data_IF_380992910476
#
_entry.id   IF_380992910476
#
_cell.length_a   1.000
_cell.length_b   1.000
_cell.length_c   1.000
_cell.angle_alpha   90.00
_cell.angle_beta   90.00
_cell.angle_gamma   90.00
#
_symmetry.space_group_name_H-M   'P 1'
#
loop_
_entity.id
_entity.type
_entity.pdbx_description
1 polymer ?
#
# COMPACT_ATOMS: atom_id res chain seq x y z
N UNK A 1 -17.37 11.76 -21.28
CA UNK A 1 -17.01 11.20 -20.63
C UNK A 1 -16.48 10.83 -20.25
N UNK A 2 -16.44 10.31 -20.57
CA UNK A 2 -16.21 10.06 -19.83
C UNK A 2 -15.10 9.11 -20.18
N UNK A 3 -15.24 8.66 -19.33
CA UNK A 3 -14.71 8.33 -19.23
C UNK A 3 -14.20 7.80 -18.64
N UNK A 4 -14.42 8.00 -18.64
CA UNK A 4 -13.82 6.92 -18.77
C UNK A 4 -14.37 6.20 -18.41
N UNK A 5 -14.24 5.82 -18.47
CA UNK A 5 -14.11 5.31 -17.99
C UNK A 5 -14.32 4.40 -18.21
N UNK A 6 -14.10 3.95 -18.43
CA UNK A 6 -14.20 3.25 -17.88
C UNK A 6 -14.05 2.53 -18.01
N UNK A 7 -15.16 2.31 -18.56
CA UNK A 7 -15.18 1.30 -17.85
C UNK A 7 -14.19 0.65 -17.36
N UNK A 8 -14.19 0.19 -17.37
CA UNK A 8 -13.72 -0.52 -17.23
C UNK A 8 -12.74 -0.95 -16.59
N UNK A 9 -11.93 -1.01 -16.27
CA UNK A 9 -11.35 -1.13 -15.27
C UNK A 9 -12.01 -1.25 -14.43
N UNK A 10 -11.81 -0.88 -14.52
CA UNK A 10 -12.09 -1.68 -13.81
C UNK A 10 -11.88 -2.88 -12.91
N UNK A 11 -11.91 -3.49 -12.04
CA UNK A 11 -11.33 -4.30 -11.34
C UNK A 11 -9.90 -3.85 -10.85
N UNK A 12 -9.90 -3.82 -9.46
CA UNK A 12 -8.52 -3.54 -8.75
C UNK A 12 -7.57 -4.31 -9.59
N UNK A 13 -6.44 -4.10 -9.90
CA UNK A 13 -5.34 -3.87 -10.38
C UNK A 13 -4.03 -4.32 -9.38
N UNK A 14 -3.15 -5.04 -9.44
CA UNK A 14 -1.95 -5.19 -8.60
C UNK A 14 -1.54 -3.59 -8.33
N UNK A 15 -1.83 -2.84 -9.09
CA UNK A 15 -1.24 -1.40 -9.19
C UNK A 15 -1.99 -1.10 -8.02
N UNK A 16 -3.01 -0.96 -8.20
CA UNK A 16 -4.21 -0.10 -7.45
C UNK A 16 -3.91 -0.43 -5.69
N UNK A 17 -3.75 -1.85 -5.44
CA UNK A 17 -3.16 -2.30 -4.27
C UNK A 17 -1.82 -2.06 -4.08
N UNK A 18 -1.24 -2.21 -4.63
CA UNK A 18 0.36 -2.01 -4.14
C UNK A 18 -0.12 -0.30 -4.09
N UNK A 19 -0.61 0.82 -4.63
CA UNK A 19 -0.89 1.98 -4.16
C UNK A 19 -1.46 2.34 -3.11
N UNK A 20 -2.52 1.83 -2.57
CA UNK A 20 -3.42 1.66 -1.79
C UNK A 20 -2.20 1.62 -0.42
N UNK A 21 -1.61 0.20 -0.34
CA UNK A 21 -0.69 -0.24 1.01
C UNK A 21 0.58 1.16 0.63
N UNK A 22 0.98 1.29 -0.02
CA UNK A 22 1.99 2.39 -0.16
C UNK A 22 1.53 3.52 0.59
N UNK A 23 0.23 4.28 0.15
CA UNK A 23 -0.48 5.68 0.84
C UNK A 23 -0.35 5.21 2.34
N UNK A 24 -1.37 3.56 2.62
CA UNK A 24 -1.21 3.83 4.15
C UNK A 24 -0.27 3.69 4.97
N UNK A 25 1.22 3.08 4.19
CA UNK A 25 2.13 3.01 4.96
C UNK A 25 2.88 4.47 5.31
N UNK A 26 2.78 5.57 4.08
CA UNK A 26 3.07 6.45 4.05
C UNK A 26 2.80 6.87 5.38
N UNK A 27 0.99 7.41 5.44
CA UNK A 27 0.75 7.83 6.34
C UNK A 27 1.19 7.21 7.88
N UNK A 28 1.47 6.00 7.76
CA UNK A 28 1.74 5.34 8.99
C UNK A 28 3.19 5.64 9.71
N UNK A 29 3.87 5.75 8.92
CA UNK A 29 5.11 6.32 8.88
C UNK A 29 5.41 7.29 9.28
N UNK A 30 4.97 8.44 8.64
CA UNK A 30 5.04 9.89 8.79
C UNK A 30 4.14 10.05 10.54
N UNK A 31 3.37 9.37 11.01
CA UNK A 31 2.92 9.56 12.09
C UNK A 31 3.31 9.38 13.10
N UNK A 32 3.54 7.80 12.74
CA UNK A 32 3.79 7.44 14.62
C UNK A 32 5.62 7.13 14.20
N UNK A 33 6.47 7.09 13.00
CA UNK A 33 7.75 6.40 12.81
C UNK A 33 7.62 5.03 12.38
N UNK A 34 8.62 4.75 11.73
CA UNK A 34 8.51 3.74 10.86
C UNK A 34 9.07 2.45 12.01
N UNK A 35 9.47 2.73 13.44
CA UNK A 35 9.51 1.84 14.22
C UNK A 35 8.34 1.31 15.08
N UNK A 36 7.48 2.50 14.63
CA UNK A 36 6.44 2.43 15.91
C UNK A 36 4.90 1.95 14.75
N UNK A 37 5.53 1.83 13.79
CA UNK A 37 4.11 1.33 12.86
C UNK A 37 4.35 -0.55 12.46
N UNK A 38 3.58 -1.05 12.17
CA UNK A 38 3.60 -2.22 12.41
C UNK A 38 2.87 -3.15 10.55
N UNK A 39 3.00 -3.58 10.44
CA UNK A 39 2.51 -4.06 9.02
C UNK A 39 0.76 -4.32 9.11
N UNK A 40 0.60 -4.61 9.90
CA UNK A 40 -0.75 -4.92 10.80
C UNK A 40 -1.61 -3.89 10.51
N UNK A 41 -0.86 -2.90 11.13
CA UNK A 41 -1.48 -1.65 11.18
C UNK A 41 -1.69 -1.06 9.69
N UNK A 42 -1.11 -1.46 8.44
CA UNK A 42 -0.95 -0.84 7.47
C UNK A 42 -2.09 -1.71 6.75
N UNK A 43 -1.53 -2.75 6.60
CA UNK A 43 -3.04 -3.55 6.50
C UNK A 43 -4.10 -3.89 6.57
N UNK A 44 -4.58 -3.11 7.71
CA UNK A 44 -5.64 -2.59 8.36
C UNK A 44 -5.89 -0.99 7.67
N UNK A 45 -5.26 -0.62 7.82
CA UNK A 45 -5.51 1.06 6.70
C UNK A 45 -5.87 0.94 5.46
N UNK A 46 -5.37 -0.43 5.16
CA UNK A 46 -5.39 -0.49 3.67
C UNK A 46 -6.43 -1.50 2.94
N UNK A 47 -7.43 -1.81 4.09
CA UNK A 47 -8.37 -3.19 3.82
C UNK A 47 -7.57 -4.15 3.04
N UNK A 48 -6.17 -4.77 3.47
CA UNK A 48 -5.68 -5.89 2.95
C UNK A 48 -5.29 -6.98 3.74
N UNK A 49 -5.12 -8.53 3.34
CA UNK A 49 -4.38 -9.32 4.10
C UNK A 49 -2.83 -8.83 4.51
N UNK A 50 -2.65 -8.67 5.91
CA UNK A 50 -1.01 -8.64 5.91
C UNK A 50 -0.18 -9.71 5.86
N UNK A 51 -0.84 -10.67 5.21
CA UNK A 51 0.25 -11.98 4.13
C UNK A 51 0.28 -11.49 2.65
N UNK A 52 -0.48 -10.41 2.26
CA UNK A 52 -0.11 -10.02 1.25
C UNK A 52 0.95 -9.05 0.84
N UNK A 53 0.90 -8.07 1.95
CA UNK A 53 1.78 -7.68 1.82
C UNK A 53 3.13 -7.77 2.23
N UNK A 54 3.11 -8.76 3.11
CA UNK A 54 4.49 -9.51 3.26
C UNK A 54 4.60 -10.10 2.47
N UNK A 55 4.04 -10.52 1.44
CA UNK A 55 4.62 -11.52 -0.08
C UNK A 55 4.80 -9.95 -1.01
N UNK A 56 4.42 -9.44 -1.25
CA UNK A 56 4.57 -8.18 -2.39
C UNK A 56 5.47 -7.60 -1.52
N UNK A 57 6.19 -6.94 -0.74
CA UNK A 57 7.32 -6.16 -0.47
C UNK A 57 8.17 -6.72 0.45
N UNK A 58 7.76 -7.89 0.94
CA UNK A 58 9.09 -8.95 1.55
C UNK A 58 9.12 -8.11 3.02
N UNK A 59 7.99 -7.65 3.59
CA UNK A 59 8.06 -7.13 4.93
C UNK A 59 8.02 -5.45 4.72
N UNK A 60 8.29 -5.26 6.17
CA UNK A 60 8.67 -3.45 6.82
C UNK A 60 9.39 -2.80 5.78
N UNK A 61 10.51 -3.69 5.89
CA UNK A 61 11.98 -3.15 5.38
C UNK A 61 11.62 -2.64 3.32
N UNK A 62 11.04 -3.61 3.22
CA UNK A 62 10.56 -3.93 1.39
C UNK A 62 9.39 -3.16 0.97
N UNK A 63 8.62 -2.46 2.17
CA UNK A 63 8.04 -1.61 1.78
C UNK A 63 8.01 -0.42 2.08
N UNK A 64 8.90 0.26 2.66
CA UNK A 64 9.72 1.03 3.21
C UNK A 64 10.53 1.85 1.87
N UNK A 65 11.37 0.89 1.91
CA UNK A 65 12.41 1.12 0.44
C UNK A 65 10.86 1.28 -0.91
N UNK A 66 10.48 0.79 -0.97
CA UNK A 66 9.89 1.00 -2.24
C UNK A 66 8.62 2.56 -1.93
N UNK A 67 8.28 2.67 -0.99
CA UNK A 67 8.06 4.09 -0.57
C UNK A 67 8.90 5.10 -1.07
N UNK A 68 10.39 4.61 -0.45
CA UNK A 68 11.14 5.55 -0.61
C UNK A 68 11.67 5.92 -2.21
N UNK A 69 11.35 4.79 -2.93
CA UNK A 69 11.81 4.92 -4.56
C UNK A 69 10.65 4.98 -5.18
N UNK A 70 10.19 5.58 -4.88
CA UNK A 70 8.58 6.23 -5.47
C UNK A 70 8.99 7.68 -5.42
N UNK A 71 9.38 8.05 -4.21
CA UNK A 71 9.45 9.31 -4.06
C UNK A 71 10.67 10.37 -5.12
#
# INVERSE_FOLDING_TARGET
>A
MTKRRGPGRPRKSDTDTSAAIADAARRRFATRGYEATSLREIASDANIDVALIAYRFGGKAGLWKSIVSQS
#
